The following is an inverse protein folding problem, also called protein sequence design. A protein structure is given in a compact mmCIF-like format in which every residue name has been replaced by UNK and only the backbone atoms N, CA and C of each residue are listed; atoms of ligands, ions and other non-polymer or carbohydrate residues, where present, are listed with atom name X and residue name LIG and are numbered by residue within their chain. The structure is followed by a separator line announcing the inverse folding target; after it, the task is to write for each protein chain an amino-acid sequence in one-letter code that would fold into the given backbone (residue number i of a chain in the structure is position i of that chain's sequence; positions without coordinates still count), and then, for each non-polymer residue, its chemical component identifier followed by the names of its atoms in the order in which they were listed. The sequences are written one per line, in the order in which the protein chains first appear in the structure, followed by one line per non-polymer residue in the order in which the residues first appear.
data_IF_697814335741
#
_entry.id   IF_697814335741
#
_cell.length_a   1.000
_cell.length_b   1.000
_cell.length_c   1.000
_cell.angle_alpha   90.00
_cell.angle_beta   90.00
_cell.angle_gamma   90.00
#
_symmetry.space_group_name_H-M   'P 1'
#
loop_
_entity.id
_entity.type
_entity.pdbx_description
1 polymer ?
#
# COMPACT_ATOMS: atom_id res chain seq x y z
N UNK A 1 3.06 -3.59 26.48
CA UNK A 1 3.85 -3.53 25.22
C UNK A 1 3.27 -2.72 24.47
N UNK A 2 3.83 -1.49 24.41
CA UNK A 2 2.81 -0.36 23.31
C UNK A 2 3.58 0.03 22.01
N UNK A 3 2.56 -0.62 21.14
CA UNK A 3 3.36 -0.73 19.34
C UNK A 3 3.24 0.77 18.95
N UNK A 4 4.55 0.88 18.60
CA UNK A 4 4.79 2.70 18.10
C UNK A 4 4.32 2.55 16.46
N UNK A 5 3.90 3.33 16.68
CA UNK A 5 3.41 3.79 15.54
C UNK A 5 4.44 4.37 14.80
N UNK A 6 5.20 3.84 13.82
CA UNK A 6 6.22 4.80 12.96
C UNK A 6 5.97 5.41 12.05
N UNK A 7 5.69 7.00 12.32
CA UNK A 7 5.56 7.61 11.41
C UNK A 7 6.65 8.03 10.57
N UNK A 8 5.59 7.99 8.92
CA UNK A 8 6.59 8.06 7.69
C UNK A 8 7.50 9.46 7.96
N UNK A 9 7.43 10.40 8.42
CA UNK A 9 8.14 11.28 8.54
C UNK A 9 9.28 11.19 9.14
N UNK A 10 9.99 10.36 9.94
CA UNK A 10 11.33 9.74 10.62
C UNK A 10 12.33 9.24 9.29
N UNK A 11 11.25 9.24 7.76
CA UNK A 11 12.72 8.46 6.99
C UNK A 11 13.26 10.73 6.34
N UNK A 12 14.32 10.10 6.51
CA UNK A 12 14.82 11.23 5.46
C UNK A 12 15.13 10.70 4.05
N UNK A 13 13.59 11.46 2.87
CA UNK A 13 14.03 11.12 1.65
C UNK A 13 14.82 11.87 0.76
N UNK A 14 16.09 11.57 0.57
CA UNK A 14 16.83 12.02 -0.22
C UNK A 14 16.17 12.87 -1.65
N UNK A 15 16.74 14.05 -1.58
CA UNK A 15 16.11 14.85 -3.43
C UNK A 15 16.24 13.67 -4.34
N UNK A 16 14.98 13.80 -4.98
CA UNK A 16 15.23 13.07 -6.34
C UNK A 16 15.46 14.15 -7.35
N UNK A 17 17.01 14.02 -7.81
CA UNK A 17 17.33 14.52 -9.57
C UNK A 17 16.41 13.82 -10.38
N UNK A 18 15.96 14.56 -11.00
CA UNK A 18 14.68 14.85 -11.89
C UNK A 18 15.89 14.78 -13.37
N UNK A 19 15.49 13.81 -13.93
CA UNK A 19 15.84 13.08 -15.68
C UNK A 19 15.63 14.47 -16.38
N UNK A 20 16.58 15.05 -16.93
CA UNK A 20 15.98 16.42 -18.28
C UNK A 20 15.90 15.30 -19.14
N UNK A 21 14.97 15.30 -19.36
CA UNK A 21 13.75 14.72 -20.81
C UNK A 21 13.39 16.34 -21.32
N UNK A 22 14.21 16.49 -22.46
CA UNK A 22 13.59 17.50 -23.30
C UNK A 22 12.07 18.00 -23.65
N UNK A 23 11.15 18.59 -22.72
CA UNK A 23 10.30 19.48 -23.67
C UNK A 23 10.53 20.62 -23.61
N UNK A 24 10.33 21.64 -24.34
CA UNK A 24 10.23 22.69 -24.37
C UNK A 24 8.82 23.59 -23.93
N UNK A 25 9.07 24.22 -22.66
CA UNK A 25 8.11 25.09 -22.89
C UNK A 25 8.87 26.58 -22.57
N UNK A 26 8.26 27.56 -23.78
CA UNK A 26 8.59 28.58 -24.00
C UNK A 26 7.73 30.18 -23.02
N UNK A 27 9.18 30.61 -22.39
CA UNK A 27 9.18 31.98 -21.92
C UNK A 27 10.07 33.13 -20.83
N UNK A 28 10.33 33.14 -21.98
CA UNK A 28 11.56 34.75 -21.51
C UNK A 28 11.72 35.43 -20.09
N UNK A 29 12.52 35.93 -19.65
CA UNK A 29 13.57 36.95 -20.86
C UNK A 29 14.31 36.91 -19.81
N UNK A 30 15.51 37.36 -19.98
CA UNK A 30 16.53 38.66 -19.55
C UNK A 30 17.38 38.20 -17.90
N UNK A 31 18.21 38.29 -17.23
CA UNK A 31 19.45 38.79 -17.78
C UNK A 31 20.76 38.42 -17.75
N UNK A 32 21.85 38.76 -18.77
CA UNK A 32 23.01 38.46 -18.50
C UNK A 32 24.12 39.78 -17.64
N UNK A 33 25.41 39.09 -16.50
CA UNK A 33 26.31 39.89 -16.47
C UNK A 33 27.24 38.73 -15.57
N UNK A 34 28.18 38.27 -16.33
CA UNK A 34 29.61 38.70 -16.37
C UNK A 34 30.71 38.80 -14.88
N UNK A 35 30.97 38.03 -14.62
CA UNK A 35 32.28 38.44 -13.77
C UNK A 35 32.80 37.05 -13.21
N UNK A 36 33.66 35.40 -13.35
CA UNK A 36 34.89 35.75 -13.93
C UNK A 36 35.73 35.09 -12.09
N UNK A 37 36.36 34.32 -12.28
CA UNK A 37 37.36 34.21 -11.23
C UNK A 37 36.82 33.58 -10.13
N UNK A 38 36.92 32.35 -9.21
CA UNK A 38 37.66 32.06 -8.52
C UNK A 38 38.08 30.55 -8.73
N UNK A 39 39.48 30.31 -9.12
CA UNK A 39 40.18 29.16 -9.21
C UNK A 39 39.73 28.00 -8.44
N UNK A 40 40.05 26.95 -9.48
CA UNK A 40 40.12 25.51 -9.29
C UNK A 40 41.11 25.50 -7.77
N UNK A 41 40.21 24.54 -6.96
CA UNK A 41 41.22 23.55 -6.42
C UNK A 41 40.69 22.30 -6.76
N UNK A 42 42.04 21.68 -7.39
CA UNK A 42 42.05 20.65 -7.82
C UNK A 42 41.74 19.57 -6.25
N UNK A 43 40.87 18.81 -6.96
CA UNK A 43 40.96 17.59 -5.80
C UNK A 43 41.62 16.67 -5.44
N UNK A 44 42.62 16.77 -4.75
CA UNK A 44 43.83 16.05 -4.66
C UNK A 44 43.01 14.76 -3.90
N UNK A 45 43.82 13.52 -4.67
CA UNK A 45 43.78 11.78 -3.90
C UNK A 45 43.04 12.33 -3.00
N UNK A 46 41.58 12.00 -3.14
CA UNK A 46 41.53 11.30 -1.39
C UNK A 46 40.56 10.20 -1.61
N UNK A 47 41.51 9.04 -1.12
CA UNK A 47 41.11 7.43 -0.84
C UNK A 47 39.85 7.26 -1.69
N UNK A 48 39.98 6.44 -2.67
CA UNK A 48 39.00 5.41 -3.39
C UNK A 48 38.86 4.45 -1.62
N UNK A 49 37.51 4.58 -1.09
CA UNK A 49 37.82 4.15 0.31
C UNK A 49 36.50 3.06 -0.68
N UNK A 50 37.12 2.39 -1.81
CA UNK A 50 36.17 0.89 -2.28
C UNK A 50 36.15 0.31 -1.48
N UNK A 51 34.83 -0.21 -0.82
CA UNK A 51 34.40 -1.08 0.25
C UNK A 51 34.96 -2.62 -0.71
N UNK A 52 35.13 -3.40 -0.07
CA UNK A 52 35.54 -4.84 -1.13
C UNK A 52 34.40 -5.25 -1.79
N UNK A 53 34.72 -4.84 -2.89
CA UNK A 53 33.82 -5.73 -3.94
C UNK A 53 33.35 -6.79 -3.65
N UNK A 54 32.56 -7.73 -3.31
CA UNK A 54 31.48 -8.79 -2.66
C UNK A 54 31.86 -9.80 -4.22
N UNK A 55 32.93 -11.07 -4.71
CA UNK A 55 33.03 -11.71 -5.68
C UNK A 55 31.54 -11.42 -6.40
N UNK A 56 31.42 -11.23 -7.83
CA UNK A 56 30.47 -10.96 -8.81
C UNK A 56 29.34 -12.23 -8.17
N UNK A 57 29.91 -13.43 -8.44
CA UNK A 57 28.61 -14.69 -7.83
C UNK A 57 27.85 -14.47 -6.61
N UNK A 58 29.02 -14.17 -6.02
CA UNK A 58 27.95 -13.56 -4.72
C UNK A 58 26.81 -12.86 -4.94
N UNK A 59 27.43 -11.51 -5.29
CA UNK A 59 26.30 -10.27 -5.36
C UNK A 59 25.44 -10.87 -6.44
N UNK A 60 25.99 -11.68 -7.31
CA UNK A 60 24.46 -12.29 -7.90
C UNK A 60 23.37 -13.22 -7.14
N UNK A 61 24.15 -14.28 -6.31
CA UNK A 61 23.48 -14.59 -5.36
C UNK A 61 22.69 -14.04 -4.18
N UNK A 62 23.20 -13.15 -4.38
CA UNK A 62 22.51 -12.12 -3.03
C UNK A 62 21.09 -11.37 -3.32
N UNK A 63 21.57 -10.99 -4.45
CA UNK A 63 20.46 -10.26 -5.80
C UNK A 63 19.26 -11.18 -5.89
N UNK A 64 19.31 -12.37 -6.09
CA UNK A 64 17.96 -13.21 -6.74
C UNK A 64 17.98 -13.59 -5.12
N UNK A 65 18.54 -13.65 -4.10
CA UNK A 65 17.60 -14.21 -2.54
C UNK A 65 16.81 -13.04 -2.33
N UNK A 66 17.40 -11.87 -2.45
CA UNK A 66 16.37 -10.76 -1.98
C UNK A 66 14.94 -10.29 -3.10
N UNK A 67 15.27 -10.86 -4.20
CA UNK A 67 14.14 -10.86 -5.39
C UNK A 67 13.47 -11.69 -5.22
N UNK A 68 13.70 -13.05 -5.22
CA UNK A 68 12.89 -14.09 -4.08
C UNK A 68 11.91 -13.61 -3.16
N UNK A 69 13.09 -13.55 -1.89
CA UNK A 69 12.11 -12.71 -0.80
C UNK A 69 10.91 -11.50 -1.23
N UNK A 70 11.14 -10.84 -2.00
CA UNK A 70 10.66 -9.86 -2.24
C UNK A 70 9.24 -10.00 -3.17
N UNK A 71 9.48 -11.19 -4.05
CA UNK A 71 8.30 -11.96 -4.78
C UNK A 71 7.61 -12.71 -3.88
N UNK A 72 8.60 -13.32 -3.03
CA UNK A 72 7.27 -13.81 -1.78
C UNK A 72 6.61 -13.06 -0.47
N UNK A 73 7.04 -12.28 -0.67
CA UNK A 73 6.01 -10.82 0.21
C UNK A 73 4.88 -10.67 -0.40
N UNK A 74 5.19 -10.07 -1.85
CA UNK A 74 4.21 -9.82 -2.63
C UNK A 74 2.91 -10.72 -2.88
N UNK A 75 3.78 -12.44 -2.39
CA UNK A 75 2.40 -13.08 -2.84
C UNK A 75 1.92 -13.39 -1.68
N UNK A 76 2.61 -13.72 -0.44
CA UNK A 76 1.50 -13.51 1.11
C UNK A 76 1.16 -12.09 0.89
N UNK A 77 1.14 -11.21 0.67
CA UNK A 77 0.31 -10.33 0.72
C UNK A 77 -0.80 -10.35 -0.21
N UNK A 78 -0.84 -10.84 -1.24
CA UNK A 78 -1.81 -11.33 -2.27
C UNK A 78 -2.47 -12.30 -1.50
N UNK A 79 -2.09 -13.56 -1.11
CA UNK A 79 -2.75 -14.68 -0.74
C UNK A 79 -3.65 -13.82 0.76
N UNK A 80 -2.73 -13.20 1.93
CA UNK A 80 -3.81 -12.74 2.76
C UNK A 80 -4.93 -11.87 2.21
N UNK A 81 -4.92 -10.97 1.29
CA UNK A 81 -5.81 -10.05 0.66
C UNK A 81 -6.85 -11.05 0.16
N UNK A 82 -6.70 -12.02 -0.42
CA UNK A 82 -7.88 -13.40 -1.04
C UNK A 82 -8.41 -14.20 0.42
N UNK A 83 -7.28 -14.32 1.18
CA UNK A 83 -8.00 -15.26 2.27
C UNK A 83 -8.84 -14.67 3.22
N UNK A 84 -8.34 -12.94 3.26
CA UNK A 84 -9.95 -12.46 3.36
C UNK A 84 -10.90 -12.02 2.91
N UNK A 85 -10.87 -12.03 1.60
CA UNK A 85 -11.73 -12.07 0.76
C UNK A 85 -12.63 -13.12 0.58
N UNK A 86 -12.06 -14.58 0.94
CA UNK A 86 -12.43 -15.97 1.21
C UNK A 86 -13.55 -15.74 2.65
N UNK A 87 -13.24 -14.76 3.79
CA UNK A 87 -14.13 -14.96 3.90
C UNK A 87 -15.35 -15.30 4.30
N UNK A 88 -15.64 -16.73 4.54
CA UNK A 88 -16.65 -17.56 3.76
C UNK A 88 -17.82 -17.01 3.74
N UNK A 89 -18.48 -16.54 2.68
CA UNK A 89 -19.15 -16.17 2.81
C UNK A 89 -20.59 -17.42 2.65
N UNK A 90 -21.38 -17.54 3.73
CA UNK A 90 -22.27 -18.85 3.83
C UNK A 90 -23.41 -18.26 2.88
N UNK A 91 -24.00 -18.68 1.78
CA UNK A 91 -25.22 -18.18 1.07
C UNK A 91 -26.38 -19.40 1.88
N UNK A 92 -27.33 -19.00 2.60
CA UNK A 92 -28.44 -19.56 2.61
C UNK A 92 -29.99 -19.16 2.05
N UNK A 93 -30.70 -20.17 1.44
CA UNK A 93 -31.63 -19.96 1.02
C UNK A 93 -33.20 -20.02 1.85
N UNK A 94 -33.56 -19.38 2.00
CA UNK A 94 -34.54 -19.32 3.34
C UNK A 94 -36.20 -18.71 2.61
N UNK A 95 -36.72 -19.97 2.39
CA UNK A 95 -38.38 -19.80 2.07
C UNK A 95 -38.89 -18.82 3.43
N UNK A 96 -39.42 -17.96 2.45
CA UNK A 96 -40.11 -17.11 3.96
C UNK A 96 -41.89 -16.46 3.02
N UNK A 97 -42.53 -16.28 4.18
CA UNK A 97 -43.89 -16.12 4.06
C UNK A 97 -44.14 -14.37 3.58
N UNK A 98 -44.91 -14.79 2.69
CA UNK A 98 -45.46 -13.02 2.21
C UNK A 98 -45.55 -12.20 3.15
N UNK A 99 -46.24 -12.30 4.31
CA UNK A 99 -46.44 -11.23 4.98
C UNK A 99 -45.48 -10.64 5.94
N UNK A 100 -43.99 -11.99 5.93
CA UNK A 100 -42.76 -11.65 6.88
C UNK A 100 -41.97 -10.91 5.71
N UNK A 101 -41.47 -11.24 4.77
CA UNK A 101 -41.25 -10.73 3.49
C UNK A 101 -41.31 -8.55 3.22
N UNK A 102 -42.49 -8.94 3.26
CA UNK A 102 -43.15 -7.07 3.50
C UNK A 102 -42.34 -6.20 4.78
N UNK A 103 -43.01 -7.26 5.70
CA UNK A 103 -42.21 -6.49 6.80
C UNK A 103 -40.88 -6.54 6.68
N UNK A 104 -40.04 -7.30 6.06
CA UNK A 104 -38.24 -6.88 6.26
C UNK A 104 -38.00 -5.89 5.15
N UNK A 105 -39.26 -5.46 4.19
CA UNK A 105 -39.06 -4.88 2.89
C UNK A 105 -39.71 -3.67 3.33
N UNK A 106 -40.32 -3.44 4.53
CA UNK A 106 -40.62 -2.36 5.03
C UNK A 106 -39.19 -1.63 6.02
N UNK A 107 -38.82 -2.58 6.28
CA UNK A 107 -37.98 -1.87 7.40
C UNK A 107 -36.72 -1.69 6.63
N UNK A 108 -36.30 -2.75 5.60
CA UNK A 108 -34.82 -1.74 4.83
C UNK A 108 -35.75 -0.58 4.08
N UNK A 109 -36.55 0.08 3.69
CA UNK A 109 -36.77 0.72 3.05
C UNK A 109 -37.17 2.56 4.33
N UNK A 110 -36.98 2.09 5.38
CA UNK A 110 -37.53 2.83 6.32
C UNK A 110 -35.96 3.01 7.26
N UNK A 111 -35.16 2.12 7.17
CA UNK A 111 -33.47 2.21 7.51
C UNK A 111 -32.94 2.42 6.44
N UNK A 112 -33.17 3.10 5.29
CA UNK A 112 -32.20 2.51 4.30
C UNK A 112 -31.04 1.78 4.55
N UNK A 113 -31.31 -0.04 4.58
CA UNK A 113 -30.50 -0.75 4.73
C UNK A 113 -30.87 -1.61 4.07
N UNK A 114 -30.00 -2.35 3.75
CA UNK A 114 -29.97 -3.63 2.84
C UNK A 114 -30.77 -4.75 3.40
N UNK A 115 -31.42 -5.68 2.92
CA UNK A 115 -32.48 -6.37 4.14
C UNK A 115 -31.63 -7.66 4.29
N UNK A 116 -30.64 -7.73 3.70
CA UNK A 116 -29.36 -8.68 3.73
C UNK A 116 -28.82 -7.97 5.57
N UNK A 117 -28.61 -7.14 5.67
CA UNK A 117 -27.80 -7.06 7.09
C UNK A 117 -29.03 -6.52 7.57
N UNK A 118 -30.54 -6.60 7.68
CA UNK A 118 -31.60 -6.91 8.62
C UNK A 118 -31.68 -8.35 9.41
N UNK A 119 -31.86 -9.41 8.09
CA UNK A 119 -31.73 -10.49 8.47
C UNK A 119 -30.07 -10.87 9.12
N UNK A 120 -29.08 -10.57 9.05
CA UNK A 120 -27.40 -10.74 10.05
C UNK A 120 -28.27 -10.75 10.89
N UNK A 121 -28.17 -9.03 11.47
CA UNK A 121 -28.72 -8.75 12.72
C UNK A 121 -29.54 -9.41 13.54
N UNK A 122 -31.16 -9.95 12.87
CA UNK A 122 -31.81 -10.53 13.18
C UNK A 122 -31.46 -11.97 14.03
N UNK A 123 -30.68 -12.33 12.96
CA UNK A 123 -30.05 -13.80 13.22
C UNK A 123 -29.19 -13.74 14.45
N UNK A 124 -27.93 -12.90 14.44
CA UNK A 124 -26.92 -12.61 15.55
C UNK A 124 -28.10 -12.66 16.77
N UNK A 125 -28.85 -11.50 17.08
CA UNK A 125 -30.00 -11.26 17.98
C UNK A 125 -30.24 -12.79 18.54
N UNK A 126 -30.99 -13.68 17.60
CA UNK A 126 -31.56 -14.83 18.08
C UNK A 126 -30.37 -15.69 18.22
N UNK A 127 -29.28 -15.69 17.82
CA UNK A 127 -28.24 -16.72 18.61
C UNK A 127 -27.45 -15.84 19.49
N UNK A 128 -27.24 -15.41 19.86
CA UNK A 128 -27.24 -14.55 21.33
C UNK A 128 -28.49 -14.98 22.31
N UNK A 129 -29.22 -14.26 22.16
CA UNK A 129 -30.37 -14.80 22.73
C UNK A 129 -30.01 -16.22 23.68
N UNK A 130 -30.22 -17.25 22.76
CA UNK A 130 -30.31 -18.15 22.82
C UNK A 130 -29.02 -18.57 23.37
N UNK A 131 -27.90 -18.28 23.27
CA UNK A 131 -26.86 -18.51 23.85
C UNK A 131 -25.82 -19.66 22.77
N UNK A 132 -26.04 -19.60 21.26
CA UNK A 132 -25.33 -19.99 20.73
C UNK A 132 -23.88 -19.49 20.49
#
# INVERSE_FOLDING_TARGET
MSKDARDIGQFSLAPRRKPDSGETFVGAKASAELADNTALPAPGSTGDARLPRLPEEERRRRAAKLVSEQQDARRRLKNLKRTKDRAIRFYVNVPLEQAVKERLTRAAHENDVKMTVIMQAAIDIYLQDNGY
#
